data_IF_178168036905
#
_entry.id   IF_178168036905
#
_cell.length_a   1.000
_cell.length_b   1.000
_cell.length_c   1.000
_cell.angle_alpha   90.00
_cell.angle_beta   90.00
_cell.angle_gamma   90.00
#
_symmetry.space_group_name_H-M   'P 1'
#
loop_
_entity.id
_entity.type
_entity.pdbx_description
1 polymer ?
#
# COMPACT_ATOMS: atom_id res chain seq x y z
N UNK A 1 -15.51 -11.71 10.06
CA UNK A 1 -13.46 -11.24 9.71
C UNK A 1 -13.28 -12.18 10.13
N UNK A 2 -12.79 -12.52 9.13
CA UNK A 2 -11.17 -14.16 8.75
C UNK A 2 -10.48 -13.53 8.78
N UNK A 3 -9.19 -14.06 8.48
CA UNK A 3 -8.25 -13.89 8.05
C UNK A 3 -7.55 -12.58 7.25
N UNK A 4 -8.55 -13.49 6.24
CA UNK A 4 -8.37 -12.99 4.87
C UNK A 4 -8.84 -11.94 4.94
N UNK A 5 -10.31 -11.22 5.02
CA UNK A 5 -10.73 -10.63 5.20
C UNK A 5 -9.90 -9.75 6.09
N UNK A 6 -9.18 -9.58 7.10
CA UNK A 6 -8.22 -8.97 7.86
C UNK A 6 -7.28 -8.36 7.37
N UNK A 7 -6.56 -9.20 6.14
CA UNK A 7 -5.19 -9.08 5.71
C UNK A 7 -5.88 -7.85 4.27
N UNK A 8 -6.70 -7.68 3.74
CA UNK A 8 -7.33 -7.23 2.84
C UNK A 8 -7.79 -6.30 3.31
N UNK A 9 -8.46 -6.11 4.27
CA UNK A 9 -8.43 -4.60 4.61
C UNK A 9 -7.17 -3.55 4.52
N UNK A 10 -6.17 -4.19 5.58
CA UNK A 10 -4.73 -4.04 6.11
C UNK A 10 -3.92 -3.41 4.59
N UNK A 11 -4.21 -3.82 3.51
CA UNK A 11 -3.94 -4.23 2.32
C UNK A 11 -4.55 -2.52 1.39
N UNK A 12 -5.80 -2.79 1.45
CA UNK A 12 -6.53 -1.81 1.04
C UNK A 12 -6.18 -0.37 1.46
N UNK A 13 -5.72 -0.55 3.33
CA UNK A 13 -5.12 1.06 4.13
C UNK A 13 -4.11 1.23 3.25
N UNK A 14 -3.21 0.66 3.31
CA UNK A 14 -1.74 0.84 2.38
C UNK A 14 -2.14 1.32 0.97
N UNK A 15 -2.72 0.58 0.38
CA UNK A 15 -2.99 1.28 -0.82
C UNK A 15 -3.66 2.87 -1.20
N UNK A 16 -4.13 2.71 0.40
CA UNK A 16 -4.99 4.22 0.07
C UNK A 16 -3.65 5.09 0.69
N UNK A 17 -2.78 4.80 1.45
CA UNK A 17 -1.23 5.35 1.82
C UNK A 17 -0.70 5.89 0.77
N UNK A 18 -0.32 4.74 -0.04
CA UNK A 18 0.29 4.66 -1.85
C UNK A 18 0.00 5.69 -2.41
N UNK A 19 -1.84 5.74 -2.38
CA UNK A 19 -2.07 6.56 -3.52
C UNK A 19 -1.94 8.10 -2.96
N UNK A 20 -2.34 8.45 -2.11
CA UNK A 20 -1.91 9.76 -0.88
C UNK A 20 -1.19 10.36 -1.33
N UNK A 21 -0.05 9.34 -1.25
CA UNK A 21 1.68 9.84 -1.51
C UNK A 21 1.99 10.02 -2.88
N UNK A 22 1.21 9.45 -3.77
CA UNK A 22 2.14 9.30 -5.34
C UNK A 22 1.16 10.50 -6.28
N UNK A 23 2.15 11.37 -6.76
CA UNK A 23 2.27 11.97 -7.99
C UNK A 23 1.12 11.76 -8.64
N UNK A 24 0.43 11.18 -9.34
CA UNK A 24 -0.68 10.14 -10.52
C UNK A 24 -1.42 9.44 -9.61
N UNK A 25 -2.18 9.06 -10.60
CA UNK A 25 -3.24 8.37 -10.11
C UNK A 25 -2.93 6.65 -10.52
N UNK A 26 -1.95 6.53 -11.35
CA UNK A 26 -1.28 5.59 -11.73
C UNK A 26 -0.66 5.17 -10.55
N UNK A 27 -0.52 5.96 -9.46
CA UNK A 27 0.69 5.17 -8.65
C UNK A 27 1.94 4.68 -9.21
N UNK A 28 2.16 5.67 -10.00
CA UNK A 28 3.68 5.44 -10.58
C UNK A 28 5.03 5.65 -9.80
N UNK A 29 4.77 6.82 -9.50
CA UNK A 29 5.75 7.88 -8.84
C UNK A 29 5.41 8.66 -7.31
N UNK A 30 5.86 8.96 -6.21
CA UNK A 30 5.85 9.99 -4.74
C UNK A 30 5.82 11.06 -5.42
N UNK A 31 4.83 12.14 -4.49
CA UNK A 31 5.01 13.37 -4.76
C UNK A 31 6.15 13.83 -3.97
N UNK A 32 7.00 14.77 -4.38
CA UNK A 32 7.68 15.72 -3.61
C UNK A 32 7.76 15.51 -2.38
N UNK A 33 8.58 15.05 -1.75
CA UNK A 33 8.53 15.02 -0.19
C UNK A 33 8.09 14.27 0.41
N UNK A 34 7.47 12.98 -0.24
CA UNK A 34 6.62 11.87 0.50
C UNK A 34 7.52 10.87 -0.34
N UNK A 35 8.44 10.83 -0.93
CA UNK A 35 9.33 9.63 -1.23
C UNK A 35 9.37 8.32 -0.25
N UNK A 36 9.88 8.64 0.76
CA UNK A 36 10.02 8.03 1.73
C UNK A 36 8.35 7.23 2.59
N UNK A 37 7.54 8.23 2.70
CA UNK A 37 6.04 7.29 3.08
C UNK A 37 5.37 6.70 1.96
N UNK A 38 5.78 6.82 1.01
CA UNK A 38 5.03 6.34 -0.42
C UNK A 38 6.12 4.97 -0.61
N UNK A 39 6.99 4.98 -0.53
CA UNK A 39 7.59 3.67 -0.48
C UNK A 39 7.60 2.66 0.88
N UNK A 40 7.85 3.19 1.99
CA UNK A 40 7.24 2.25 2.70
C UNK A 40 5.77 1.89 3.30
N UNK A 41 4.98 2.55 2.51
CA UNK A 41 3.26 2.06 2.17
C UNK A 41 3.02 1.10 1.27
N UNK A 42 4.07 1.02 0.42
CA UNK A 42 4.34 0.42 -0.83
C UNK A 42 5.32 -1.36 -0.53
N UNK A 43 5.89 -1.35 0.65
CA UNK A 43 6.36 -2.30 0.76
C UNK A 43 5.67 -3.08 1.82
N UNK A 44 5.09 -2.04 2.63
CA UNK A 44 3.62 -2.77 3.58
C UNK A 44 2.55 -3.32 2.64
N UNK A 45 2.33 -2.91 1.26
CA UNK A 45 1.13 -3.77 0.76
C UNK A 45 1.58 -4.82 0.48
N UNK A 46 2.99 -4.58 -0.48
CA UNK A 46 3.45 -5.89 -1.17
C UNK A 46 3.86 -6.99 -0.39
N UNK A 47 3.84 -6.68 1.30
CA UNK A 47 4.47 -7.75 2.25
C UNK A 47 3.08 -8.42 2.56
N UNK A 48 1.99 -7.48 2.31
CA UNK A 48 0.59 -8.35 2.85
C UNK A 48 -0.24 -8.64 1.65
N UNK A 49 0.12 -8.53 0.55
CA UNK A 49 -0.15 -9.13 -1.00
C UNK A 49 0.42 -10.22 -0.96
N UNK A 50 1.75 -10.25 -0.63
CA UNK A 50 2.43 -11.89 -0.52
C UNK A 50 2.16 -12.85 0.96
N UNK A 51 1.54 -12.21 2.19
CA UNK A 51 0.63 -13.01 3.09
C UNK A 51 -0.79 -13.73 2.75
N UNK A 52 -1.31 -12.86 1.30
CA UNK A 52 -2.94 -13.42 1.12
C UNK A 52 -2.20 -14.39 -0.06
N UNK A 53 -1.18 -14.36 -0.49
CA UNK A 53 -0.80 -15.80 -1.33
C UNK A 53 -0.19 -17.01 -0.89
N UNK A 54 0.12 -16.87 -0.04
CA UNK A 54 0.67 -17.94 0.76
C UNK A 54 0.42 -18.66 1.39
#
# INVERSE_FOLDING_TARGET
MSKDELLQKYYDMEMNNVFAYSANYLMSSPKKGYEREWCEAKERADALLELMNA
#
